data_IF_337526522087
#
_entry.id   IF_337526522087
#
_cell.length_a   1.000
_cell.length_b   1.000
_cell.length_c   1.000
_cell.angle_alpha   90.00
_cell.angle_beta   90.00
_cell.angle_gamma   90.00
#
_symmetry.space_group_name_H-M   'P 1'
#
loop_
_entity.id
_entity.type
_entity.pdbx_description
1 polymer ?
#
# COMPACT_ATOMS: atom_id res chain seq x y z
N UNK A 1 -15.14 -14.61 -31.02
CA UNK A 1 -16.30 -13.05 -31.28
C UNK A 1 -15.94 -12.40 -30.48
N UNK A 2 -15.32 -11.12 -31.12
CA UNK A 2 -15.25 -9.96 -30.91
C UNK A 2 -16.41 -8.81 -30.04
N UNK A 3 -16.40 -8.37 -28.77
CA UNK A 3 -17.58 -7.64 -28.75
C UNK A 3 -16.57 -6.29 -28.76
N UNK A 4 -17.67 -5.53 -29.36
CA UNK A 4 -17.28 -3.83 -29.56
C UNK A 4 -18.13 -3.03 -28.55
N UNK A 5 -17.22 -2.35 -27.99
CA UNK A 5 -17.62 -1.29 -26.68
C UNK A 5 -17.89 -0.12 -26.72
N UNK A 6 -18.69 1.11 -26.69
CA UNK A 6 -18.21 2.56 -26.96
C UNK A 6 -18.63 3.46 -25.70
N UNK A 7 -17.58 4.29 -25.42
CA UNK A 7 -17.92 4.78 -23.92
C UNK A 7 -17.15 6.51 -23.99
N UNK A 8 -17.53 7.60 -23.00
CA UNK A 8 -16.63 8.56 -23.34
C UNK A 8 -15.06 8.56 -22.90
N UNK A 9 -15.19 7.59 -21.91
CA UNK A 9 -13.78 7.45 -20.71
C UNK A 9 -13.47 6.08 -20.86
N UNK A 10 -12.85 5.33 -21.21
CA UNK A 10 -12.26 3.80 -20.75
C UNK A 10 -11.57 4.16 -19.67
N UNK A 11 -11.87 3.27 -18.84
CA UNK A 11 -10.58 3.21 -17.58
C UNK A 11 -10.41 1.47 -17.32
N UNK A 12 -8.79 1.87 -16.80
CA UNK A 12 -8.12 0.65 -16.82
C UNK A 12 -8.11 0.51 -15.50
N UNK A 13 -8.22 -1.10 -14.79
CA UNK A 13 -8.64 -0.87 -13.61
C UNK A 13 -9.34 -0.95 -12.37
N UNK A 14 -10.12 -1.51 -11.99
CA UNK A 14 -11.42 -1.40 -11.02
C UNK A 14 -10.39 -1.42 -9.57
N UNK A 15 -9.82 -0.53 -9.38
CA UNK A 15 -8.95 -0.51 -7.99
C UNK A 15 -9.35 0.77 -7.49
N UNK A 16 -9.78 1.11 -6.20
CA UNK A 16 -10.05 2.40 -5.51
C UNK A 16 -9.86 3.21 -6.77
N UNK A 17 -8.35 3.85 -7.01
CA UNK A 17 -8.28 5.07 -7.69
C UNK A 17 -9.23 5.15 -9.46
N UNK A 18 -9.32 3.81 -9.64
CA UNK A 18 -9.97 3.60 -11.18
C UNK A 18 -11.70 3.78 -10.68
N UNK A 19 -12.18 3.37 -10.21
CA UNK A 19 -13.47 3.58 -9.31
C UNK A 19 -14.50 4.61 -8.86
N UNK A 20 -12.81 5.55 -8.31
CA UNK A 20 -13.19 7.06 -7.76
C UNK A 20 -13.30 7.83 -9.41
N UNK A 21 -12.64 7.83 -10.03
CA UNK A 21 -12.61 8.63 -11.49
C UNK A 21 -13.58 7.86 -11.96
N UNK A 22 -14.02 6.66 -12.23
CA UNK A 22 -15.41 6.61 -12.97
C UNK A 22 -16.83 7.36 -12.50
N UNK A 23 -16.79 7.52 -11.08
CA UNK A 23 -17.49 7.72 -10.39
C UNK A 23 -17.49 9.60 -10.93
N UNK A 24 -16.91 9.71 -10.50
CA UNK A 24 -16.25 11.42 -10.82
C UNK A 24 -16.67 11.93 -12.13
N UNK A 25 -16.58 11.05 -13.18
CA UNK A 25 -16.78 11.10 -14.73
C UNK A 25 -18.57 10.92 -14.86
N UNK A 26 -18.97 10.10 -14.21
CA UNK A 26 -20.44 9.66 -14.43
C UNK A 26 -21.06 10.93 -13.34
N UNK A 27 -20.81 11.52 -12.58
CA UNK A 27 -21.32 12.59 -11.79
C UNK A 27 -21.29 13.95 -12.47
N UNK A 28 -20.32 13.98 -13.89
CA UNK A 28 -19.76 15.13 -14.77
C UNK A 28 -21.00 14.86 -15.82
N UNK A 29 -21.82 13.69 -15.98
CA UNK A 29 -23.03 13.09 -16.98
C UNK A 29 -22.05 12.21 -17.91
N UNK A 30 -20.45 11.88 -18.15
CA UNK A 30 -19.95 11.48 -19.10
C UNK A 30 -20.59 9.70 -18.73
N UNK A 31 -19.79 8.98 -19.46
CA UNK A 31 -20.10 7.36 -19.57
C UNK A 31 -18.65 7.11 -19.25
N UNK A 32 -18.52 6.63 -18.54
CA UNK A 32 -17.39 5.81 -18.56
C UNK A 32 -17.69 4.55 -18.30
N UNK A 33 -16.43 3.49 -19.03
CA UNK A 33 -16.68 2.07 -18.53
C UNK A 33 -15.49 1.91 -18.15
N UNK A 34 -15.06 0.57 -16.93
CA UNK A 34 -14.05 -0.01 -16.00
C UNK A 34 -13.99 -1.41 -16.72
N UNK A 35 -12.40 -1.43 -17.09
CA UNK A 35 -11.97 -2.84 -17.64
C UNK A 35 -11.04 -3.08 -16.38
N UNK A 36 -11.61 -4.63 -15.96
CA UNK A 36 -10.51 -5.42 -14.71
C UNK A 36 -9.76 -6.45 -15.02
N UNK A 37 -8.66 -6.27 -15.07
CA UNK A 37 -8.11 -7.63 -15.36
C UNK A 37 -8.70 -9.10 -14.41
N UNK A 38 -8.83 -8.83 -13.25
CA UNK A 38 -9.65 -9.70 -12.25
C UNK A 38 -11.20 -10.03 -12.17
N UNK A 39 -11.42 -11.28 -11.96
CA UNK A 39 -12.95 -11.56 -11.58
C UNK A 39 -13.71 -10.74 -10.72
N UNK A 40 -12.64 -9.49 -9.83
CA UNK A 40 -12.92 -8.74 -8.42
C UNK A 40 -13.01 -7.30 -8.70
N UNK A 41 -13.04 -6.59 -7.79
CA UNK A 41 -12.61 -4.92 -7.62
C UNK A 41 -11.71 -4.84 -6.55
N UNK A 42 -11.52 -3.98 -6.51
CA UNK A 42 -10.66 -3.73 -5.26
C UNK A 42 -8.69 -3.55 -5.43
N UNK A 43 -8.39 -4.06 -6.26
CA UNK A 43 -7.07 -4.04 -6.90
C UNK A 43 -5.95 -5.04 -5.34
N UNK A 44 -5.64 -3.80 -4.50
CA UNK A 44 -4.57 -4.05 -3.45
C UNK A 44 -5.40 -4.20 -2.29
N UNK A 45 -6.73 -4.21 -2.54
CA UNK A 45 -7.79 -4.46 -1.28
C UNK A 45 -8.63 -5.51 -1.38
N UNK A 46 -8.43 -5.95 -0.27
CA UNK A 46 -9.12 -7.66 -0.31
C UNK A 46 -9.57 -7.77 0.88
N UNK A 47 -10.74 -8.38 1.00
CA UNK A 47 -11.27 -8.99 2.25
C UNK A 47 -10.92 -10.84 1.97
N UNK A 48 -10.82 -11.64 3.06
CA UNK A 48 -10.73 -13.04 3.30
C UNK A 48 -11.98 -12.85 4.10
N UNK A 49 -12.54 -14.14 3.82
CA UNK A 49 -14.04 -14.58 4.24
C UNK A 49 -13.53 -15.80 6.23
N UNK A 50 -13.43 -15.43 6.90
CA UNK A 50 -13.03 -16.52 8.10
C UNK A 50 -14.27 -17.26 8.63
N UNK A 51 -15.33 -17.07 8.45
CA UNK A 51 -16.52 -17.63 8.96
C UNK A 51 -17.36 -16.75 9.50
N UNK A 52 -18.88 -17.60 9.95
CA UNK A 52 -19.65 -16.71 10.89
C UNK A 52 -19.72 -14.61 10.13
N UNK A 53 -19.72 -14.33 9.31
CA UNK A 53 -20.20 -13.48 8.44
C UNK A 53 -18.55 -11.96 8.87
N UNK A 54 -18.02 -12.83 9.09
CA UNK A 54 -16.69 -12.19 9.48
C UNK A 54 -15.21 -12.59 8.17
N UNK A 55 -14.39 -10.80 8.00
CA UNK A 55 -13.63 -11.25 7.26
C UNK A 55 -12.21 -10.57 7.81
N UNK A 56 -11.27 -11.17 7.25
CA UNK A 56 -9.71 -10.14 7.50
C UNK A 56 -9.04 -9.71 6.10
N UNK A 57 -8.47 -8.69 6.51
CA UNK A 57 -7.87 -7.67 5.49
C UNK A 57 -6.76 -8.52 5.09
N UNK A 58 -6.97 -9.08 4.41
CA UNK A 58 -5.02 -10.20 3.33
C UNK A 58 -4.84 -8.56 2.44
N UNK A 59 -5.46 -7.34 2.42
CA UNK A 59 -5.05 -6.45 1.66
C UNK A 59 -4.86 -5.40 2.16
N UNK A 60 -4.68 -4.12 1.54
CA UNK A 60 -4.82 -2.86 2.62
C UNK A 60 -6.24 -2.57 3.56
N UNK A 61 -5.95 -2.04 4.62
CA UNK A 61 -6.79 -1.80 5.95
C UNK A 61 -7.12 -1.23 6.30
N UNK A 62 -5.76 -0.38 6.94
CA UNK A 62 -5.97 0.76 7.76
C UNK A 62 -6.22 2.03 7.37
N UNK A 63 -6.85 3.12 8.00
CA UNK A 63 -6.66 4.28 7.59
C UNK A 63 -6.74 5.19 8.94
N UNK A 64 -6.02 6.27 9.12
CA UNK A 64 -5.57 7.28 10.10
C UNK A 64 -5.77 8.82 9.66
N UNK A 65 -5.59 9.42 10.78
CA UNK A 65 -5.27 10.66 11.01
C UNK A 65 -4.90 11.48 9.70
N UNK A 66 -5.51 12.46 9.00
CA UNK A 66 -5.00 13.19 8.23
C UNK A 66 -5.76 12.41 6.51
N UNK A 67 -6.44 11.14 6.71
CA UNK A 67 -6.59 10.45 5.71
C UNK A 67 -7.68 11.13 5.22
N UNK A 68 -8.08 12.07 5.26
CA UNK A 68 -9.56 12.62 4.82
C UNK A 68 -10.71 12.53 3.63
N UNK A 69 -9.77 11.76 2.58
CA UNK A 69 -10.72 11.81 1.29
C UNK A 69 -11.41 10.13 1.47
N UNK A 70 -10.45 9.28 1.91
CA UNK A 70 -10.98 8.19 2.28
C UNK A 70 -12.07 8.01 3.17
N UNK A 71 -11.68 8.40 4.59
CA UNK A 71 -12.64 8.98 5.49
C UNK A 71 -14.31 9.31 4.87
N UNK A 72 -14.04 10.60 4.27
CA UNK A 72 -15.42 11.01 3.72
C UNK A 72 -16.13 9.89 2.70
N UNK A 73 -15.01 9.46 2.27
CA UNK A 73 -15.63 8.03 1.03
C UNK A 73 -16.74 7.21 1.94
N UNK A 74 -16.10 6.72 2.97
CA UNK A 74 -16.00 5.12 3.31
C UNK A 74 -17.91 5.93 4.45
N UNK A 75 -17.88 7.23 5.01
CA UNK A 75 -18.94 7.75 5.83
C UNK A 75 -20.01 8.11 4.67
N UNK A 76 -19.61 8.50 3.23
CA UNK A 76 -20.64 8.66 2.20
C UNK A 76 -20.76 6.94 1.69
N UNK A 77 -20.28 6.02 1.69
CA UNK A 77 -20.96 4.99 1.42
C UNK A 77 -21.74 4.18 2.48
N UNK A 78 -21.83 4.86 3.67
CA UNK A 78 -21.92 3.97 5.21
C UNK A 78 -21.23 3.11 5.50
N UNK A 79 -19.57 3.46 5.57
CA UNK A 79 -19.13 2.42 5.89
C UNK A 79 -18.14 2.79 7.66
N UNK A 80 -18.45 2.47 8.54
CA UNK A 80 -18.07 3.26 9.53
C UNK A 80 -16.75 2.82 9.80
N UNK A 81 -15.90 3.31 10.67
CA UNK A 81 -14.37 2.55 11.02
C UNK A 81 -14.63 2.24 12.45
N UNK A 82 -13.61 1.47 13.13
CA UNK A 82 -13.44 0.81 14.40
C UNK A 82 -11.55 1.09 14.49
N UNK A 83 -11.36 1.00 15.91
CA UNK A 83 -10.03 1.57 16.36
C UNK A 83 -9.57 -0.24 16.11
N UNK A 84 -8.01 0.17 15.48
CA UNK A 84 -6.93 -1.30 16.03
C UNK A 84 -6.70 -1.79 17.15
N UNK A 85 -6.58 -2.45 17.76
CA UNK A 85 -6.69 -2.82 19.20
C UNK A 85 -5.19 -2.62 19.55
N UNK A 86 -4.86 -1.35 20.30
CA UNK A 86 -3.42 -0.96 21.32
C UNK A 86 -4.03 -0.88 22.45
N UNK A 87 -4.66 -1.77 22.85
CA UNK A 87 -4.89 -1.80 24.67
C UNK A 87 -3.82 -2.32 25.13
N UNK A 88 -3.01 -2.76 26.12
CA UNK A 88 -1.94 -3.69 26.80
C UNK A 88 -0.35 -3.32 26.09
N UNK A 89 0.56 -4.09 26.96
CA UNK A 89 1.91 -3.90 26.71
C UNK A 89 1.78 -4.88 25.08
N UNK A 90 2.59 -4.07 24.22
CA UNK A 90 3.69 -4.26 22.91
C UNK A 90 4.61 -5.01 23.17
N UNK A 91 5.33 -5.70 22.40
CA UNK A 91 6.57 -6.26 22.68
C UNK A 91 7.30 -6.21 21.77
N UNK A 92 8.64 -5.94 21.89
CA UNK A 92 10.05 -5.96 21.69
C UNK A 92 11.32 -7.50 21.81
N UNK A 93 11.44 -7.67 20.68
CA UNK A 93 12.05 -8.71 20.92
C UNK A 93 13.75 -7.85 19.74
N UNK A 94 15.05 -7.94 20.22
CA UNK A 94 15.48 -7.24 19.79
C UNK A 94 17.21 -7.74 20.05
N UNK A 95 18.21 -8.60 19.44
CA UNK A 95 19.28 -8.66 19.71
C UNK A 95 19.11 -9.65 20.83
N UNK A 96 18.26 -10.69 20.75
CA UNK A 96 17.90 -12.01 21.09
C UNK A 96 17.27 -11.71 22.84
N UNK A 97 16.90 -10.04 22.96
CA UNK A 97 16.32 -9.54 24.49
C UNK A 97 14.85 -9.37 23.92
N UNK A 98 14.13 -9.90 24.57
CA UNK A 98 12.56 -9.26 24.74
C UNK A 98 12.51 -8.10 25.54
N UNK A 99 11.29 -7.00 25.64
CA UNK A 99 11.01 -6.55 26.60
C UNK A 99 9.69 -6.12 26.42
N UNK A 100 8.90 -5.47 26.88
CA UNK A 100 7.68 -5.10 26.59
C UNK A 100 7.33 -3.72 27.19
N UNK A 101 6.26 -3.04 26.39
CA UNK A 101 6.20 -1.56 26.91
C UNK A 101 5.35 -0.69 26.43
N UNK A 102 4.62 -0.15 26.82
CA UNK A 102 2.86 0.51 26.64
C UNK A 102 3.26 2.32 25.82
N UNK A 103 2.38 2.58 24.89
CA UNK A 103 2.73 3.90 23.83
C UNK A 103 3.30 3.42 23.06
N UNK A 104 3.53 4.73 22.09
CA UNK A 104 4.09 4.48 20.47
C UNK A 104 5.40 4.67 20.84
N UNK A 105 6.35 3.67 19.77
CA UNK A 105 7.84 3.93 20.20
C UNK A 105 8.76 4.67 19.92
N UNK A 106 8.09 5.97 19.08
CA UNK A 106 8.46 7.54 19.25
C UNK A 106 8.27 8.16 20.52
N UNK A 107 7.99 8.12 21.13
CA UNK A 107 7.20 8.55 23.00
C UNK A 107 8.86 8.45 23.38
N UNK A 108 8.55 9.81 23.95
CA UNK A 108 10.33 10.09 24.86
C UNK A 108 9.61 10.06 25.92
N UNK A 109 8.88 9.31 26.35
CA UNK A 109 8.67 9.38 28.57
C UNK A 109 9.65 8.47 28.87
N UNK A 110 10.12 8.84 30.24
CA UNK A 110 11.46 8.11 30.87
C UNK A 110 10.94 6.71 31.09
N UNK A 111 9.34 6.44 31.58
CA UNK A 111 9.08 5.20 31.42
C UNK A 111 8.92 4.76 29.81
N UNK A 112 8.83 4.33 29.08
CA UNK A 112 8.88 4.07 27.61
C UNK A 112 10.24 3.96 27.75
N UNK A 113 11.49 4.76 27.85
CA UNK A 113 13.07 4.51 27.43
C UNK A 113 13.30 3.49 28.52
N UNK A 114 13.05 3.35 29.51
CA UNK A 114 13.04 2.64 30.98
C UNK A 114 13.07 1.04 30.49
N UNK A 115 11.56 0.83 29.61
CA UNK A 115 10.73 0.07 29.43
C UNK A 115 11.65 -1.14 27.81
N UNK A 116 11.89 0.16 26.93
CA UNK A 116 12.56 -0.50 25.96
C UNK A 116 14.07 -0.35 26.05
N UNK A 117 14.63 -0.06 27.02
CA UNK A 117 16.41 -0.14 27.48
C UNK A 117 17.17 -1.46 27.71
N UNK A 118 15.51 -2.64 28.02
CA UNK A 118 15.76 -3.75 28.32
C UNK A 118 16.33 -4.70 26.85
N UNK A 119 15.68 -4.10 25.79
CA UNK A 119 16.10 -4.60 24.27
C UNK A 119 16.82 -4.05 24.30
N UNK A 120 16.92 -2.34 23.60
CA UNK A 120 17.53 -1.51 23.01
C UNK A 120 18.43 -0.29 23.92
N UNK A 121 19.41 -0.35 24.04
CA UNK A 121 20.25 0.49 24.28
C UNK A 121 19.50 1.99 24.88
N UNK A 122 19.21 2.97 25.70
CA UNK A 122 19.07 4.14 25.79
C UNK A 122 20.21 5.18 24.60
N UNK A 123 21.75 4.54 24.34
CA UNK A 123 22.37 5.18 23.10
C UNK A 123 21.48 5.11 21.79
N UNK A 124 21.25 3.74 21.50
CA UNK A 124 20.59 3.78 20.25
C UNK A 124 19.41 4.18 20.16
N UNK A 125 18.45 4.28 21.27
CA UNK A 125 17.46 5.14 20.80
C UNK A 125 17.55 6.52 20.58
N UNK A 126 18.64 7.27 21.57
CA UNK A 126 19.16 8.55 20.95
C UNK A 126 19.36 8.81 19.58
N UNK A 127 20.22 7.90 19.43
CA UNK A 127 20.67 7.49 18.10
C UNK A 127 19.81 7.76 16.72
N UNK A 128 19.01 6.54 17.04
CA UNK A 128 17.83 7.00 16.41
C UNK A 128 16.96 8.13 16.12
N UNK A 129 16.59 8.57 17.37
CA UNK A 129 16.04 9.71 17.64
C UNK A 129 16.44 10.97 16.62
N UNK A 130 17.66 11.54 16.77
CA UNK A 130 18.26 12.22 16.04
C UNK A 130 18.49 11.96 14.83
N UNK A 131 18.23 10.99 14.19
CA UNK A 131 18.70 10.70 12.96
C UNK A 131 16.82 11.17 12.17
N UNK A 132 16.11 10.37 12.86
CA UNK A 132 14.64 10.58 12.58
C UNK A 132 14.48 11.95 12.68
N UNK A 133 14.68 13.02 13.64
CA UNK A 133 14.17 14.00 13.44
C UNK A 133 15.12 14.94 12.41
N UNK A 134 16.06 14.49 11.78
CA UNK A 134 16.94 14.78 10.85
C UNK A 134 16.24 14.19 9.49
N UNK A 135 15.40 13.49 9.46
CA UNK A 135 14.72 13.00 7.96
C UNK A 135 13.76 13.36 7.96
N UNK A 136 12.77 14.11 9.37
CA UNK A 136 11.84 14.82 8.89
C UNK A 136 12.14 16.37 8.82
N UNK A 137 12.80 16.51 9.21
CA UNK A 137 13.11 18.19 8.73
C UNK A 137 13.70 18.37 7.18
N UNK A 138 13.95 17.02 6.61
CA UNK A 138 14.72 17.29 5.15
C UNK A 138 13.77 16.87 4.56
N UNK A 139 12.29 16.29 5.13
CA UNK A 139 10.92 15.53 4.01
C UNK A 139 10.26 16.88 4.14
N UNK A 140 10.26 17.97 5.27
CA UNK A 140 9.62 19.19 4.59
C UNK A 140 10.11 19.92 4.14
N UNK A 141 11.47 20.12 2.97
CA UNK A 141 11.67 20.62 2.47
C UNK A 141 11.43 20.09 0.71
N UNK A 142 10.98 19.11 0.72
CA UNK A 142 10.81 18.10 -0.52
C UNK A 142 8.87 18.96 -1.02
N UNK A 143 8.89 19.47 -2.16
CA UNK A 143 7.76 20.27 -3.17
C UNK A 143 6.65 18.80 -2.81
N UNK A 144 5.52 18.65 -2.46
CA UNK A 144 4.96 17.09 -2.70
C UNK A 144 4.41 17.39 -4.40
N UNK A 145 3.95 18.07 -4.80
CA UNK A 145 3.68 18.33 -6.50
C UNK A 145 4.91 17.49 -7.49
N UNK A 146 6.32 18.33 -7.06
CA UNK A 146 7.40 18.40 -7.84
C UNK A 146 8.56 17.91 -6.83
N UNK A 147 8.70 16.48 -6.21
CA UNK A 147 9.60 16.52 -5.66
C UNK A 147 11.29 16.65 -6.66
N UNK A 148 11.19 16.34 -7.69
CA UNK A 148 12.44 17.05 -8.60
C UNK A 148 12.88 18.37 -8.03
N UNK A 149 11.97 19.15 -7.87
CA UNK A 149 12.52 21.01 -7.25
C UNK A 149 12.94 20.70 -6.06
N UNK A 150 13.08 20.03 -5.11
CA UNK A 150 13.69 19.97 -4.06
C UNK A 150 15.17 20.48 -3.78
N UNK A 151 15.29 21.67 -3.25
CA UNK A 151 16.62 21.79 -3.49
C UNK A 151 18.17 20.95 -3.35
N UNK A 152 17.72 19.74 -2.65
CA UNK A 152 18.89 19.00 -2.84
C UNK A 152 18.73 17.91 -3.42
N UNK A 153 17.24 17.78 -4.67
CA UNK A 153 17.14 16.58 -5.42
C UNK A 153 17.90 15.98 -5.58
N UNK A 154 18.74 16.23 -7.13
CA UNK A 154 19.96 15.52 -7.06
C UNK A 154 20.95 14.81 -6.23
N UNK A 155 20.73 15.17 -4.91
CA UNK A 155 21.69 14.78 -4.17
C UNK A 155 20.90 13.47 -3.04
N UNK A 156 19.96 13.76 -3.10
CA UNK A 156 19.03 12.70 -2.34
C UNK A 156 18.70 11.80 -2.94
N UNK A 157 18.00 12.02 -4.07
CA UNK A 157 17.84 10.81 -5.52
C UNK A 157 18.63 10.08 -6.01
N UNK A 158 20.47 10.61 -6.04
CA UNK A 158 21.34 9.78 -6.25
C UNK A 158 21.91 8.90 -5.45
N UNK A 159 21.22 8.92 -4.05
CA UNK A 159 21.76 7.78 -3.02
C UNK A 159 20.02 6.68 -2.37
N UNK A 160 20.60 5.56 -1.97
CA UNK A 160 19.60 4.97 -1.18
C UNK A 160 19.88 5.70 -0.20
N UNK A 161 18.38 5.31 0.51
CA UNK A 161 17.83 5.35 2.39
C UNK A 161 19.13 4.66 2.97
N UNK A 162 19.58 3.03 2.40
CA UNK A 162 20.45 2.98 3.56
C UNK A 162 21.91 3.56 3.60
N UNK A 163 22.37 3.99 2.76
CA UNK A 163 23.58 5.43 2.45
C UNK A 163 23.68 6.33 3.21
N UNK A 164 22.15 6.88 3.34
CA UNK A 164 21.73 8.22 4.62
C UNK A 164 21.68 7.27 5.80
N UNK A 165 20.70 6.56 5.95
CA UNK A 165 20.73 5.63 7.49
C UNK A 165 22.37 5.41 7.82
N UNK A 166 23.31 4.80 7.06
CA UNK A 166 24.29 4.11 7.84
C UNK A 166 25.35 5.51 7.97
N UNK A 167 25.16 6.63 7.27
CA UNK A 167 26.02 7.89 7.64
C UNK A 167 25.32 8.70 8.71
N UNK A 168 24.38 8.74 8.86
CA UNK A 168 23.30 9.77 9.99
C UNK A 168 23.25 8.81 11.10
N UNK A 169 23.05 7.87 11.23
CA UNK A 169 23.40 6.46 13.12
C UNK A 169 24.41 6.50 12.33
N UNK A 170 24.57 5.74 14.72
CA UNK A 170 26.53 5.45 14.89
C UNK A 170 26.29 3.91 15.35
N UNK A 171 24.79 3.86 15.84
CA UNK A 171 24.53 2.33 16.17
C UNK A 171 23.91 0.87 15.52
N UNK A 172 24.31 -0.03 15.55
CA UNK A 172 23.65 -1.23 14.76
C UNK A 172 22.01 -1.09 14.90
N UNK A 173 21.89 -1.20 16.49
CA UNK A 173 20.42 -1.26 16.85
C UNK A 173 19.45 -0.15 16.12
N UNK A 174 20.17 1.32 15.81
CA UNK A 174 19.81 2.35 15.23
C UNK A 174 18.98 2.18 13.53
N UNK A 175 20.62 1.63 13.31
CA UNK A 175 19.98 0.85 11.92
C UNK A 175 19.53 0.26 11.27
N UNK A 176 19.05 -0.75 12.45
CA UNK A 176 18.09 -2.01 12.34
C UNK A 176 16.71 -1.42 12.54
N UNK A 177 16.40 -0.84 13.21
CA UNK A 177 15.26 -0.44 13.82
C UNK A 177 14.66 0.55 12.26
N UNK A 178 15.46 1.44 11.78
CA UNK A 178 15.42 2.15 10.44
C UNK A 178 15.04 0.93 9.35
N UNK A 179 15.93 -0.16 9.25
CA UNK A 179 15.53 -1.21 8.45
C UNK A 179 14.45 -1.68 8.75
N UNK A 180 13.53 -2.19 9.78
CA UNK A 180 12.35 -3.05 10.24
C UNK A 180 11.20 -1.26 9.65
N UNK A 181 11.35 -0.28 9.95
CA UNK A 181 10.84 0.62 9.47
C UNK A 181 10.48 0.32 7.98
N UNK A 182 11.47 0.51 7.46
CA UNK A 182 11.27 0.46 5.99
C UNK A 182 10.54 -0.54 5.39
N UNK A 183 10.95 -2.22 5.68
CA UNK A 183 10.39 -3.11 5.36
C UNK A 183 8.50 -2.68 6.12
N UNK A 184 8.53 -2.10 7.38
CA UNK A 184 6.91 -2.40 7.62
C UNK A 184 6.19 -1.23 6.24
N UNK A 185 6.81 -0.30 6.07
CA UNK A 185 6.15 1.08 5.64
C UNK A 185 6.00 1.01 3.79
N UNK A 186 7.52 0.47 3.42
CA UNK A 186 7.27 0.40 1.79
C UNK A 186 7.33 -1.22 1.76
N UNK A 187 7.47 -2.21 2.36
CA UNK A 187 7.45 -3.74 1.98
C UNK A 187 9.26 -3.97 1.31
N UNK A 188 10.15 -2.80 1.32
CA UNK A 188 11.13 -3.11 0.75
C UNK A 188 12.71 -2.62 1.65
N UNK A 189 13.75 -3.23 1.10
CA UNK A 189 14.89 -2.83 1.62
C UNK A 189 15.05 -1.36 1.84
N UNK A 190 16.14 -0.75 2.62
CA UNK A 190 16.69 0.97 2.72
C UNK A 190 17.62 0.90 1.48
N UNK A 191 18.25 -0.39 0.79
CA UNK A 191 18.88 -0.02 -0.28
C UNK A 191 18.01 -0.34 -1.31
N UNK A 192 17.20 -0.10 -1.55
CA UNK A 192 16.39 -0.47 -2.55
C UNK A 192 15.48 0.79 -3.34
N UNK A 193 15.28 1.60 -2.14
CA UNK A 193 14.32 2.88 -2.46
C UNK A 193 15.36 4.35 -2.42
N UNK A 194 14.93 4.95 -3.25
CA UNK A 194 16.02 6.62 -3.30
C UNK A 194 15.74 7.52 -2.07
N UNK A 195 16.64 7.74 -1.03
CA UNK A 195 16.54 8.77 -0.13
C UNK A 195 15.20 9.87 -0.42
N UNK A 196 15.57 10.22 -1.85
CA UNK A 196 14.36 11.63 -2.23
C UNK A 196 12.92 10.97 -1.99
N UNK A 197 12.74 9.90 -2.32
CA UNK A 197 11.39 8.84 -2.10
C UNK A 197 11.22 8.89 -0.99
N UNK A 198 12.00 8.41 -0.02
CA UNK A 198 11.41 7.86 1.60
C UNK A 198 11.03 9.67 2.32
N UNK A 199 11.95 10.63 1.51
CA UNK A 199 11.75 12.15 1.76
C UNK A 199 10.47 12.54 1.22
N UNK A 200 9.96 12.77 0.48
CA UNK A 200 8.75 12.78 -0.56
C UNK A 200 7.43 11.83 0.26
N UNK A 201 7.79 10.60 0.57
CA UNK A 201 6.77 10.09 0.77
C UNK A 201 6.45 9.82 2.66
N UNK A 202 7.79 10.26 3.41
CA UNK A 202 7.27 11.09 4.70
C UNK A 202 6.67 12.30 4.84
N UNK A 203 6.78 12.98 3.78
CA UNK A 203 6.16 14.67 3.83
C UNK A 203 4.58 14.31 3.64
N UNK A 204 4.52 13.70 2.51
CA UNK A 204 3.30 13.19 1.51
C UNK A 204 2.34 12.62 2.74
N UNK A 205 2.96 11.38 4.27
CA UNK A 205 2.18 10.71 5.17
C UNK A 205 2.07 11.81 6.74
N UNK A 206 2.23 12.80 6.19
CA UNK A 206 2.96 14.14 7.67
C UNK A 206 3.59 13.65 8.91
N UNK A 207 4.53 12.56 8.24
CA UNK A 207 5.79 12.79 9.09
C UNK A 207 6.29 11.02 9.27
N UNK A 208 7.27 10.70 9.65
CA UNK A 208 7.90 9.50 10.04
C UNK A 208 7.04 9.14 10.68
N UNK A 209 6.91 9.76 11.96
CA UNK A 209 5.95 8.69 13.13
C UNK A 209 4.52 8.54 12.80
N UNK A 210 4.07 9.22 12.04
CA UNK A 210 2.58 9.32 11.60
C UNK A 210 2.83 7.85 10.77
N UNK A 211 3.54 7.40 9.91
CA UNK A 211 3.88 6.53 8.84
C UNK A 211 3.48 5.13 9.88
N UNK A 212 4.71 4.82 10.54
CA UNK A 212 5.01 3.62 11.51
C UNK A 212 4.02 3.24 13.06
N UNK A 213 3.43 4.60 13.40
CA UNK A 213 2.77 4.92 14.39
C UNK A 213 0.98 3.77 14.39
N UNK A 214 0.72 3.37 15.57
CA UNK A 214 -1.27 2.67 15.45
C UNK A 214 -1.97 3.83 16.16
N UNK A 215 -1.61 4.15 17.55
CA UNK A 215 -2.20 5.41 18.28
C UNK A 215 -1.78 6.81 17.46
N UNK A 216 -2.98 7.57 16.65
CA UNK A 216 -2.17 9.09 15.78
C UNK A 216 -1.87 8.58 14.60
N UNK A 217 -1.53 7.26 14.37
CA UNK A 217 -0.41 7.03 13.15
C UNK A 217 -1.61 6.38 12.01
N UNK A 218 -0.83 6.08 11.07
CA UNK A 218 -1.91 5.27 9.51
C UNK A 218 -2.12 3.87 9.85
N UNK A 219 -1.76 3.29 11.18
CA UNK A 219 -2.60 2.47 11.21
C UNK A 219 -3.80 2.16 12.46
N UNK A 220 -4.06 3.56 12.76
CA UNK A 220 -5.24 4.12 13.69
C UNK A 220 -6.53 2.67 13.47
N UNK A 221 -7.24 2.67 12.79
CA UNK A 221 -8.37 2.60 12.56
C UNK A 221 -8.90 1.75 11.73
N UNK A 222 -9.57 0.77 10.99
CA UNK A 222 -10.16 -0.47 10.31
C UNK A 222 -11.88 0.05 9.98
N UNK A 223 -11.88 -0.62 8.83
CA UNK A 223 -13.22 -0.29 8.53
C UNK A 223 -14.28 -1.84 9.12
N UNK A 224 -15.34 -1.57 8.95
CA UNK A 224 -16.13 -2.57 9.58
C UNK A 224 -16.75 -3.11 8.21
N UNK A 225 -16.40 -4.60 8.36
CA UNK A 225 -16.68 -5.41 7.36
C UNK A 225 -15.97 -5.61 6.08
N UNK A 226 -14.55 -4.45 6.55
CA UNK A 226 -12.76 -4.93 5.84
C UNK A 226 -12.99 -3.80 4.96
N UNK A 227 -11.87 -3.23 4.69
CA UNK A 227 -11.67 -2.28 3.28
C UNK A 227 -12.39 -2.17 1.98
N UNK A 228 -12.48 -3.80 1.64
CA UNK A 228 -13.06 -4.09 0.44
C UNK A 228 -14.68 -3.50 0.37
N UNK A 229 -15.21 -3.64 1.37
CA UNK A 229 -16.60 -3.30 1.11
C UNK A 229 -16.67 -1.64 0.47
N UNK A 230 -15.38 -0.75 0.85
CA UNK A 230 -15.49 0.50 -0.12
C UNK A 230 -15.54 0.26 -1.47
N UNK A 231 -14.39 -0.25 -2.08
CA UNK A 231 -14.91 -0.41 -3.75
C UNK A 231 -15.86 -1.36 -4.23
N UNK A 232 -16.10 -2.07 -3.64
CA UNK A 232 -17.76 -3.09 -3.92
C UNK A 232 -18.85 -2.39 -3.77
N UNK A 233 -18.80 -1.24 -2.84
CA UNK A 233 -20.18 -0.30 -3.01
C UNK A 233 -19.73 0.57 -3.97
N UNK A 234 -18.75 0.72 -4.16
CA UNK A 234 -18.54 2.13 -5.56
C UNK A 234 -18.53 1.23 -6.62
N UNK A 235 -18.65 -0.11 -7.00
CA UNK A 235 -18.75 -0.86 -7.83
C UNK A 235 -20.10 -1.33 -8.49
N UNK A 236 -20.65 -1.07 -7.73
CA UNK A 236 -22.48 -1.57 -6.85
C UNK A 236 -23.20 -0.38 -7.85
N UNK A 237 -22.76 0.94 -7.19
CA UNK A 237 -23.04 2.37 -7.77
C UNK A 237 -23.07 2.40 -9.24
N UNK A 238 -21.89 1.78 -9.67
CA UNK A 238 -21.62 1.98 -10.66
C UNK A 238 -22.21 1.40 -11.65
N UNK A 239 -22.81 0.46 -11.47
CA UNK A 239 -23.65 -0.38 -12.48
C UNK A 239 -23.03 -1.17 -13.46
N UNK A 240 -23.57 -2.40 -13.50
CA UNK A 240 -22.86 -3.81 -14.20
C UNK A 240 -22.23 -3.57 -15.57
N UNK A 241 -23.35 -2.58 -16.19
CA UNK A 241 -22.98 -2.09 -18.11
C UNK A 241 -21.51 -1.30 -17.93
N UNK A 242 -21.74 -0.99 -16.77
CA UNK A 242 -20.26 0.36 -17.23
C UNK A 242 -19.25 -0.27 -16.40
N UNK A 243 -19.00 -1.86 -16.22
CA UNK A 243 -18.10 -2.48 -15.38
C UNK A 243 -17.66 -3.62 -16.02
N UNK A 244 -16.40 -4.29 -16.08
CA UNK A 244 -16.03 -5.65 -17.10
C UNK A 244 -15.42 -6.11 -16.63
N UNK A 245 -15.43 -7.15 -15.53
CA UNK A 245 -14.60 -8.11 -15.10
C UNK A 245 -13.94 -9.23 -15.92
N UNK A 246 -12.61 -9.67 -15.80
CA UNK A 246 -12.09 -10.81 -16.57
C UNK A 246 -11.35 -10.46 -17.68
N UNK A 247 -11.20 -8.46 -17.92
CA UNK A 247 -10.83 -7.81 -19.21
C UNK A 247 -9.75 -7.33 -18.91
N UNK A 248 -8.73 -8.12 -19.09
CA UNK A 248 -7.45 -7.53 -18.87
C UNK A 248 -6.87 -6.46 -20.28
N UNK A 249 -6.77 -5.44 -20.12
CA UNK A 249 -6.41 -4.85 -21.05
C UNK A 249 -4.83 -5.16 -21.65
N UNK A 250 -4.51 -5.46 -23.03
CA UNK A 250 -3.38 -5.88 -23.63
C UNK A 250 -2.56 -4.84 -24.42
N UNK A 251 -3.31 -4.22 -25.20
CA UNK A 251 -3.33 -3.14 -25.78
C UNK A 251 -3.85 -1.82 -25.52
N UNK A 252 -3.34 -0.67 -25.53
CA UNK A 252 -4.24 0.65 -26.34
C UNK A 252 -3.76 1.25 -27.64
N UNK A 253 -4.31 1.64 -28.40
CA UNK A 253 -4.18 2.05 -29.25
C UNK A 253 -4.63 3.95 -29.19
N UNK A 254 -3.59 4.60 -29.54
CA UNK A 254 -3.76 6.32 -28.86
C UNK A 254 -3.34 7.25 -29.88
N UNK A 255 -3.95 8.83 -30.30
CA UNK A 255 -3.85 9.30 -31.38
C UNK A 255 -5.18 9.76 -32.14
N UNK A 256 -4.87 10.62 -32.84
CA UNK A 256 -6.34 10.95 -33.52
C UNK A 256 -7.39 11.58 -32.91
N UNK A 257 -8.92 11.32 -33.24
CA UNK A 257 -10.01 11.86 -32.09
C UNK A 257 -10.23 10.58 -31.15
N UNK A 258 -9.33 9.63 -30.77
CA UNK A 258 -9.85 9.04 -29.50
C UNK A 258 -9.03 8.18 -29.25
N UNK A 259 -9.26 6.57 -28.73
CA UNK A 259 -8.53 5.81 -28.44
C UNK A 259 -9.38 4.54 -28.28
N UNK A 260 -8.57 2.84 -28.55
CA UNK A 260 -9.01 1.76 -28.62
C UNK A 260 -8.55 0.88 -27.99
N UNK A 261 -9.09 0.27 -26.51
CA UNK A 261 -8.73 -0.28 -26.00
C UNK A 261 -8.81 -1.97 -26.68
N UNK A 262 -7.68 -2.79 -26.37
CA UNK A 262 -8.06 -4.41 -26.50
C UNK A 262 -7.75 -5.03 -25.20
N UNK A 263 -8.60 -5.87 -25.07
CA UNK A 263 -9.21 -7.02 -24.19
C UNK A 263 -9.02 -8.32 -24.14
N UNK A 264 -9.29 -9.13 -23.41
CA UNK A 264 -9.36 -10.42 -23.21
C UNK A 264 -11.05 -9.93 -22.82
N UNK A 265 -11.82 -10.83 -23.24
CA UNK A 265 -13.41 -11.04 -23.07
C UNK A 265 -13.54 -12.01 -22.36
N UNK A 266 -13.43 -12.10 -21.01
CA UNK A 266 -14.08 -12.25 -19.93
C UNK A 266 -13.65 -14.52 -20.09
N UNK A 267 -14.48 -15.12 -21.12
CA UNK A 267 -14.10 -15.89 -21.72
C UNK A 267 -12.95 -16.88 -22.49
N UNK A 268 -12.01 -17.80 -22.50
CA UNK A 268 -11.30 -18.12 -23.18
C UNK A 268 -11.62 -18.35 -24.59
N UNK A 269 -10.64 -17.16 -25.36
CA UNK A 269 -10.90 -16.94 -26.76
C UNK A 269 -11.49 -16.23 -26.40
N UNK A 270 -12.72 -15.13 -26.44
CA UNK A 270 -13.13 -14.19 -26.43
C UNK A 270 -12.35 -12.73 -26.41
N UNK A 271 -12.44 -11.95 -27.37
CA UNK A 271 -11.89 -10.51 -27.33
C UNK A 271 -13.00 -9.47 -26.98
N UNK A 272 -12.42 -8.20 -26.58
CA UNK A 272 -13.03 -7.38 -26.38
C UNK A 272 -12.54 -6.12 -26.80
N UNK A 273 -12.75 -4.75 -27.72
CA UNK A 273 -12.62 -3.81 -27.92
C UNK A 273 -13.38 -2.50 -27.54
N UNK A 274 -12.73 -1.62 -26.99
CA UNK A 274 -13.36 -0.67 -26.33
C UNK A 274 -12.98 0.70 -27.10
N UNK A 275 -13.77 1.43 -27.45
CA UNK A 275 -13.54 2.64 -28.22
C UNK A 275 -13.94 3.93 -27.55
N UNK A 276 -13.13 4.68 -27.16
CA UNK A 276 -13.63 5.95 -26.11
C UNK A 276 -13.03 7.42 -26.58
N UNK A 277 -13.12 8.31 -26.20
CA UNK A 277 -12.48 9.67 -26.27
C UNK A 277 -11.45 9.87 -25.71
N UNK A 278 -11.10 9.71 -24.43
CA UNK A 278 -10.09 9.25 -23.57
C UNK A 278 -9.47 8.03 -23.00
N UNK A 279 -8.49 7.99 -22.25
CA UNK A 279 -8.55 7.06 -21.46
C UNK A 279 -8.00 7.26 -19.79
N UNK A 280 -8.30 6.69 -19.02
CA UNK A 280 -7.56 6.77 -17.55
C UNK A 280 -6.72 5.39 -17.18
N UNK A 281 -5.42 5.50 -16.93
CA UNK A 281 -5.24 3.55 -16.86
C UNK A 281 -4.80 4.06 -15.20
N UNK A 282 -5.50 3.24 -14.31
CA UNK A 282 -5.47 3.49 -13.18
C UNK A 282 -4.77 2.30 -12.21
N UNK A 283 -3.96 1.60 -13.24
CA UNK A 283 -3.02 0.29 -12.77
C UNK A 283 -1.38 0.76 -12.26
N UNK A 284 -1.06 -0.06 -11.25
CA UNK A 284 0.33 0.67 -10.66
C UNK A 284 1.68 0.64 -12.01
N UNK A 285 2.14 1.70 -11.93
CA UNK A 285 3.20 2.15 -12.75
C UNK A 285 3.53 0.70 -13.53
N UNK A 286 4.85 -0.21 -13.06
CA UNK A 286 5.18 -1.23 -13.40
C UNK A 286 4.11 -2.13 -14.36
N UNK A 287 2.72 -1.95 -13.93
CA UNK A 287 1.41 -3.03 -15.01
C UNK A 287 0.74 -1.92 -16.04
N UNK A 288 1.46 -0.49 -15.76
CA UNK A 288 1.20 -0.35 -16.89
C UNK A 288 2.02 -0.04 -18.19
N UNK A 289 3.47 -0.06 -17.75
CA UNK A 289 4.22 -0.92 -18.50
C UNK A 289 4.67 -1.86 -19.22
N UNK A 290 3.18 -2.86 -19.00
CA UNK A 290 3.23 -4.39 -19.58
C UNK A 290 2.14 -4.13 -20.31
N UNK A 291 1.43 -3.08 -20.81
CA UNK A 291 0.45 -2.72 -21.84
C UNK A 291 1.40 -2.54 -23.02
N UNK A 292 0.66 -2.79 -24.41
CA UNK A 292 1.47 -2.26 -25.43
C UNK A 292 0.52 -0.93 -25.97
N UNK A 293 1.62 0.02 -26.22
CA UNK A 293 0.72 0.99 -26.38
C UNK A 293 0.92 1.75 -28.22
N UNK A 294 0.17 2.09 -28.75
CA UNK A 294 0.29 2.63 -29.99
C UNK A 294 -0.53 3.96 -30.48
N UNK A 295 0.43 4.52 -31.08
CA UNK A 295 1.82 4.56 -30.64
C UNK A 295 2.17 4.46 -29.71
N UNK A 296 4.17 3.85 -29.78
CA UNK A 296 4.66 3.90 -28.24
C UNK A 296 4.92 5.19 -27.78
N UNK A 297 4.22 4.94 -25.90
CA UNK A 297 4.91 5.84 -24.93
C UNK A 297 6.09 6.77 -25.18
N UNK A 298 6.04 7.98 -25.09
CA UNK A 298 7.02 8.92 -25.10
C UNK A 298 8.01 8.03 -23.82
N UNK A 299 9.41 8.13 -24.39
CA UNK A 299 10.99 7.39 -23.59
C UNK A 299 10.92 7.80 -22.27
N UNK A 300 10.89 9.03 -21.99
CA UNK A 300 10.35 9.22 -20.07
C UNK A 300 9.32 8.71 -19.62
N UNK A 301 8.50 8.22 -20.08
CA UNK A 301 7.17 7.67 -19.14
C UNK A 301 7.51 6.12 -19.69
N UNK A 302 7.70 5.80 -20.72
CA UNK A 302 8.23 4.10 -20.76
C UNK A 302 9.63 3.96 -20.07
N UNK A 303 10.06 4.29 -19.26
CA UNK A 303 11.32 4.58 -18.47
C UNK A 303 11.14 4.60 -17.06
N UNK A 304 9.99 5.27 -16.83
CA UNK A 304 9.70 5.63 -15.67
C UNK A 304 8.71 3.98 -14.90
N UNK A 305 8.11 3.29 -15.84
CA UNK A 305 7.31 2.62 -15.86
C UNK A 305 8.73 1.25 -15.21
N UNK A 306 10.09 1.26 -15.62
CA UNK A 306 10.95 0.35 -15.66
C UNK A 306 11.64 0.66 -14.60
N UNK A 307 11.42 2.14 -13.66
CA UNK A 307 12.02 2.47 -12.32
C UNK A 307 11.10 2.30 -11.11
N UNK A 308 10.51 1.95 -11.24
CA UNK A 308 9.25 1.70 -10.62
C UNK A 308 8.90 0.27 -9.86
N UNK A 309 10.04 -0.87 -9.21
CA UNK A 309 8.92 -1.84 -8.57
C UNK A 309 8.15 -2.11 -7.89
N UNK A 310 7.91 -2.42 -7.51
CA UNK A 310 7.02 -3.14 -6.66
C UNK A 310 7.49 -3.39 -5.07
N UNK A 311 6.93 -3.05 -3.92
CA UNK A 311 7.22 -3.86 -3.13
C UNK A 311 7.05 -4.97 -2.92
N UNK A 312 7.84 -5.66 -1.70
CA UNK A 312 7.30 -7.39 -1.57
C UNK A 312 7.05 -8.19 -0.04
N UNK A 313 6.12 -8.18 -0.19
CA UNK A 313 4.87 -8.53 1.18
C UNK A 313 4.00 -9.94 0.78
N UNK A 314 4.27 -10.76 2.18
CA UNK A 314 3.70 -12.05 2.29
C UNK A 314 2.48 -11.33 3.86
N UNK A 315 1.12 -11.13 3.48
CA UNK A 315 0.95 -11.12 4.81
C UNK A 315 0.06 -12.24 4.85
N UNK A 316 -0.14 -12.46 6.53
CA UNK A 316 -0.16 -14.09 7.18
C UNK A 316 -1.45 -13.21 8.55
N UNK A 317 -2.65 -14.59 8.43
CA UNK A 317 -3.23 -14.40 9.60
C UNK A 317 -3.19 -15.48 10.34
N UNK A 318 -3.45 -15.16 11.60
CA UNK A 318 -3.14 -16.71 12.55
C UNK A 318 -4.50 -16.26 13.30
N UNK A 319 -5.33 -17.34 13.18
CA UNK A 319 -6.73 -16.93 13.62
C UNK A 319 -7.03 -18.23 15.27
N UNK A 320 -7.36 -17.79 15.84
CA UNK A 320 -7.66 -18.34 17.15
C UNK A 320 -8.91 -18.64 17.69
N UNK A 321 -9.74 -19.08 18.79
CA UNK A 321 -10.80 -18.90 19.05
C UNK A 321 -11.28 -17.50 19.92
N UNK A 322 -10.14 -16.73 20.25
CA UNK A 322 -9.98 -16.01 21.35
C UNK A 322 -9.05 -15.46 21.02
N UNK A 323 -8.71 -13.56 21.61
CA UNK A 323 -7.74 -13.13 21.52
C UNK A 323 -6.87 -13.28 22.78
N UNK A 324 -6.27 -14.74 23.31
CA UNK A 324 -5.62 -15.18 24.82
C UNK A 324 -4.66 -14.11 24.80
N UNK A 325 -3.83 -13.20 23.88
CA UNK A 325 -2.56 -12.41 24.38
C UNK A 325 -3.59 -11.34 25.54
N UNK A 326 -4.62 -10.89 25.21
CA UNK A 326 -5.22 -9.62 25.62
C UNK A 326 -5.49 -10.26 27.12
N UNK A 327 -5.95 -11.19 27.70
CA UNK A 327 -5.94 -12.04 28.99
C UNK A 327 -4.91 -11.45 29.55
N UNK A 328 -3.56 -11.87 28.96
CA UNK A 328 -2.47 -11.48 29.54
C UNK A 328 -2.00 -10.29 29.45
N UNK A 329 -2.68 -8.69 29.25
CA UNK A 329 -2.49 -7.76 29.18
C UNK A 329 -1.68 -7.27 28.24
N UNK A 330 -1.78 -7.86 27.15
CA UNK A 330 -0.76 -7.91 25.60
C UNK A 330 -1.68 -6.99 24.84
N UNK A 331 -1.03 -6.34 24.02
CA UNK A 331 -1.72 -5.74 22.68
C UNK A 331 -1.68 -6.60 21.50
N UNK A 332 -1.72 -7.33 21.50
CA UNK A 332 -0.87 -8.42 20.40
C UNK A 332 -0.17 -7.76 19.16
N UNK A 333 0.54 -6.34 19.50
CA UNK A 333 1.25 -5.95 18.93
C UNK A 333 3.32 -6.18 19.45
N UNK A 334 3.87 -6.56 18.24
CA UNK A 334 4.91 -6.89 18.19
C UNK A 334 5.85 -6.48 17.71
N UNK A 335 7.55 -6.35 17.52
CA UNK A 335 8.15 -5.93 17.01
C UNK A 335 9.85 -6.61 16.77
N UNK A 336 10.21 -7.16 16.09
CA UNK A 336 10.98 -8.34 16.22
C UNK A 336 12.33 -8.65 15.31
N UNK A 337 13.78 -8.22 15.71
CA UNK A 337 14.45 -8.53 14.15
C UNK A 337 14.92 -10.08 14.00
N UNK A 338 13.78 -11.00 15.15
CA UNK A 338 14.27 -12.63 14.36
C UNK A 338 13.13 -13.00 14.13
N UNK A 339 13.39 -14.19 13.23
CA UNK A 339 12.19 -14.91 12.38
C UNK A 339 11.81 -13.68 11.14
N UNK A 340 10.74 -14.72 10.12
CA UNK A 340 10.33 -14.41 8.78
C UNK A 340 9.47 -13.04 9.27
N UNK A 341 8.21 -13.43 10.30
CA UNK A 341 7.25 -12.38 10.62
C UNK A 341 7.75 -11.42 11.28
N UNK A 342 8.49 -10.29 10.82
CA UNK A 342 9.12 -9.07 12.09
C UNK A 342 7.91 -8.25 12.39
N UNK A 343 6.99 -7.82 12.04
CA UNK A 343 5.99 -6.39 12.65
C UNK A 343 5.07 -7.94 12.63
N UNK A 344 3.81 -7.54 13.87
CA UNK A 344 2.85 -8.36 14.45
C UNK A 344 1.91 -7.42 14.76
N UNK A 345 0.46 -7.33 14.80
CA UNK A 345 -0.49 -6.57 15.08
C UNK A 345 -1.57 -7.87 15.41
N UNK A 346 -2.55 -7.16 16.57
CA UNK A 346 -4.15 -7.98 16.62
C UNK A 346 -4.72 -7.18 15.36
N UNK A 347 -5.10 -8.15 15.15
CA UNK A 347 -6.11 -8.05 13.87
C UNK A 347 -7.64 -8.53 14.33
N UNK A 348 -7.84 -8.72 15.49
CA UNK A 348 -9.08 -9.58 15.80
C UNK A 348 -10.78 -8.29 14.92
N UNK A 349 -11.30 -9.15 15.32
CA UNK A 349 -12.70 -8.24 14.67
C UNK A 349 -13.03 -7.32 15.92
N UNK A 350 -14.11 -5.81 15.60
CA UNK A 350 -14.52 -5.27 17.30
C UNK A 350 -15.17 -6.37 17.71
N UNK A 351 -15.60 -7.13 17.66
CA UNK A 351 -16.14 -7.66 18.97
C UNK A 351 -14.73 -8.58 19.42
N UNK A 352 -13.93 -8.66 19.40
CA UNK A 352 -12.72 -9.74 19.80
C UNK A 352 -13.08 -10.89 19.39
N UNK A 353 -13.73 -11.55 18.46
CA UNK A 353 -13.62 -12.92 18.37
C UNK A 353 -13.99 -12.91 16.56
N UNK A 354 -13.27 -14.12 16.14
CA UNK A 354 -12.12 -14.95 16.65
C UNK A 354 -11.16 -14.09 16.68
N UNK A 355 -9.88 -14.80 17.66
CA UNK A 355 -8.51 -13.72 18.16
C UNK A 355 -8.20 -13.55 16.55
N UNK A 356 -7.19 -12.78 16.45
CA UNK A 356 -6.33 -13.39 14.90
C UNK A 356 -4.69 -12.08 15.49
N UNK A 357 -4.30 -13.02 14.87
CA UNK A 357 -2.43 -11.80 14.89
C UNK A 357 -2.19 -12.23 13.08
N UNK A 358 -2.17 -10.68 12.83
CA UNK A 358 -1.55 -10.41 12.02
C UNK A 358 -0.14 -10.37 11.53
N UNK A 359 0.74 -11.48 10.62
CA UNK A 359 2.21 -11.24 10.48
C UNK A 359 2.55 -10.61 9.18
N UNK A 360 3.47 -9.65 9.14
CA UNK A 360 3.96 -9.54 8.23
C UNK A 360 5.70 -9.93 8.17
N UNK A 361 5.73 -10.73 6.44
CA UNK A 361 6.56 -10.62 6.01
C UNK A 361 7.13 -9.67 4.68
N UNK A 362 8.01 -9.14 4.79
CA UNK A 362 8.37 -7.72 4.28
C UNK A 362 10.04 -7.66 3.25
N UNK A 363 10.00 -7.12 1.52
CA UNK A 363 11.33 -6.92 1.44
C UNK A 363 12.05 -8.64 1.48
N UNK A 364 13.20 -8.21 1.85
CA UNK A 364 13.99 -9.61 1.19
C UNK A 364 13.48 -10.71 2.19
N UNK A 365 13.20 -10.45 3.04
CA UNK A 365 12.30 -12.27 3.95
C UNK A 365 11.19 -12.54 3.12
N UNK A 366 10.07 -11.57 2.10
CA UNK A 366 9.17 -11.86 2.03
C UNK A 366 9.57 -12.59 0.46
N UNK A 367 11.04 -12.23 -0.02
CA UNK A 367 11.18 -13.41 -1.08
C UNK A 367 11.91 -14.03 -1.07
N UNK A 368 12.59 -14.25 0.26
CA UNK A 368 13.64 -15.78 0.93
C UNK A 368 12.48 -16.65 1.38
N UNK A 369 11.60 -16.14 1.53
CA UNK A 369 10.19 -17.27 2.21
C UNK A 369 9.32 -17.32 1.36
N UNK A 370 8.88 -16.50 -0.12
CA UNK A 370 7.77 -16.68 -0.75
C UNK A 370 8.27 -17.70 -2.06
N UNK A 371 9.43 -18.02 -1.91
CA UNK A 371 10.46 -19.13 -2.29
C UNK A 371 10.09 -20.67 -2.38
N UNK A 372 9.95 -20.59 -0.47
CA UNK A 372 9.49 -21.58 -0.09
C UNK A 372 8.52 -22.26 -0.18
N UNK A 373 8.19 -23.66 0.13
CA UNK A 373 6.89 -23.82 0.50
C UNK A 373 5.97 -23.57 1.20
N UNK A 374 4.51 -23.28 1.14
CA UNK A 374 3.77 -22.63 2.21
C UNK A 374 3.45 -23.29 3.93
N UNK A 375 3.93 -24.67 3.72
CA UNK A 375 3.74 -25.25 5.30
C UNK A 375 5.20 -24.50 5.92
N UNK A 376 6.63 -24.65 5.05
CA UNK A 376 7.52 -23.57 5.91
C UNK A 376 7.25 -22.99 6.23
N UNK A 377 7.10 -21.38 5.57
CA UNK A 377 6.07 -20.31 5.86
C UNK A 377 5.30 -20.20 7.01
N UNK A 378 4.03 -21.19 7.00
CA UNK A 378 3.65 -21.55 8.57
C UNK A 378 4.52 -21.72 9.79
N UNK A 379 4.96 -22.55 9.46
CA UNK A 379 5.67 -23.11 10.55
C UNK A 379 6.55 -22.33 11.41
N UNK A 380 7.29 -21.34 10.63
CA UNK A 380 8.35 -20.59 10.86
C UNK A 380 7.56 -19.08 11.35
N UNK A 381 6.57 -18.56 10.72
CA UNK A 381 5.91 -17.82 11.19
C UNK A 381 4.73 -17.89 12.73
N UNK A 382 4.39 -19.04 12.92
CA UNK A 382 3.82 -19.87 13.64
C UNK A 382 5.21 -19.61 15.02
N UNK A 383 6.41 -20.28 15.16
CA UNK A 383 7.36 -20.36 15.55
C UNK A 383 7.54 -18.55 16.07
N UNK A 384 7.37 -18.08 15.15
CA UNK A 384 7.74 -16.59 15.50
C UNK A 384 6.92 -15.82 16.83
N UNK A 385 5.57 -16.05 16.32
CA UNK A 385 4.51 -16.14 17.27
C UNK A 385 4.30 -16.36 18.77
N UNK A 386 4.50 -18.16 18.53
CA UNK A 386 5.10 -18.91 19.82
C UNK A 386 6.03 -18.14 20.73
N UNK A 387 7.20 -17.82 20.55
CA UNK A 387 8.26 -17.14 20.80
C UNK A 387 7.79 -15.89 21.39
N UNK A 388 6.74 -14.93 20.47
CA UNK A 388 6.21 -13.69 21.28
C UNK A 388 5.32 -13.74 22.10
N UNK A 389 3.75 -14.48 22.07
CA UNK A 389 3.09 -14.68 22.56
C UNK A 389 2.99 -15.62 23.38
N UNK A 390 3.67 -16.93 23.56
CA UNK A 390 3.56 -18.62 24.30
C UNK A 390 2.70 -19.39 23.54
N UNK A 391 3.20 -20.67 23.58
CA UNK A 391 3.03 -21.82 23.14
C UNK A 391 1.74 -21.73 22.37
N UNK A 392 0.76 -21.04 23.02
CA UNK A 392 -1.05 -21.06 22.32
C UNK A 392 -0.98 -20.79 20.68
N UNK A 393 0.36 -19.76 20.91
CA UNK A 393 0.48 -18.71 19.69
C UNK A 393 0.81 -19.89 18.28
N UNK A 394 1.25 -21.51 19.02
CA UNK A 394 2.00 -22.50 17.72
C UNK A 394 0.49 -22.56 17.17
N UNK A 395 -0.39 -22.56 17.51
CA UNK A 395 -1.60 -23.79 17.02
C UNK A 395 -3.41 -22.82 16.94
N UNK A 396 -3.15 -22.02 15.89
CA UNK A 396 -4.15 -21.33 15.63
C UNK A 396 -5.23 -22.32 14.90
N UNK A 397 -6.40 -21.97 15.45
CA UNK A 397 -7.65 -23.24 14.01
C UNK A 397 -7.24 -22.71 12.70
N UNK A 398 -7.00 -21.69 12.67
CA UNK A 398 -7.21 -21.65 10.89
C UNK A 398 -5.98 -20.30 10.84
N UNK A 399 -5.28 -20.71 9.15
CA UNK A 399 -4.11 -19.61 9.01
C UNK A 399 -4.13 -19.41 7.40
N UNK A 400 -4.38 -18.53 7.54
CA UNK A 400 -4.35 -17.60 5.57
C UNK A 400 -3.06 -17.02 5.80
N UNK A 401 -2.93 -16.86 4.54
CA UNK A 401 -1.57 -16.14 3.85
C UNK A 401 -1.91 -15.45 2.28
N UNK A 402 -1.34 -14.80 2.40
CA UNK A 402 -1.58 -13.75 0.72
C UNK A 402 0.32 -13.52 0.40
N UNK A 403 0.54 -14.09 -0.69
CA UNK A 403 1.49 -13.84 -1.45
C UNK A 403 1.61 -12.45 -2.24
N UNK A 404 1.57 -11.34 -2.38
CA UNK A 404 1.11 -10.03 -3.55
C UNK A 404 2.05 -10.59 -4.31
N UNK A 405 3.28 -11.00 -4.47
CA UNK A 405 4.49 -10.95 -5.50
C UNK A 405 3.74 -12.40 -6.08
N UNK A 406 2.64 -13.35 -6.21
CA UNK A 406 2.47 -13.89 -6.79
C UNK A 406 0.83 -13.55 -7.57
N UNK A 407 0.44 -12.76 -7.29
CA UNK A 407 -0.96 -12.06 -7.71
C UNK A 407 -0.45 -11.49 -8.96
N UNK A 408 -0.74 -12.12 -10.14
CA UNK A 408 -0.45 -11.96 -11.46
C UNK A 408 -1.07 -10.35 -12.07
N UNK A 409 -2.04 -9.75 -11.59
CA UNK A 409 -2.46 -8.12 -11.88
C UNK A 409 -2.02 -7.38 -10.86
N UNK A 410 -0.92 -7.43 -9.55
CA UNK A 410 -0.27 -6.74 -8.89
C UNK A 410 0.89 -7.01 -8.58
N UNK A 411 1.25 -7.99 -8.62
CA UNK A 411 3.22 -8.24 -8.79
C UNK A 411 3.71 -8.12 -7.82
N UNK A 412 2.98 -7.73 -6.35
CA UNK A 412 4.09 -6.82 -5.44
C UNK A 412 2.64 -6.08 -4.44
N UNK A 413 3.32 -6.05 -3.21
CA UNK A 413 2.15 -4.65 -2.56
C UNK A 413 3.89 -4.19 -1.62
N UNK A 414 3.57 -2.55 -0.77
CA UNK A 414 2.18 -2.22 -0.94
C UNK A 414 1.94 -1.39 -1.81
N UNK A 415 3.16 -0.84 -2.47
CA UNK A 415 3.14 0.00 -3.72
C UNK A 415 4.33 0.04 -4.39
N UNK A 416 4.93 1.12 -5.50
CA UNK A 416 5.86 1.30 -6.30
C UNK A 416 6.59 2.16 -5.55
N UNK A 417 7.86 1.94 -5.70
CA UNK A 417 8.97 2.70 -5.18
C UNK A 417 9.74 3.59 -6.18
N UNK A 418 10.31 4.49 -6.04
CA UNK A 418 11.25 5.12 -6.55
C UNK A 418 12.72 4.48 -6.63
N UNK A 419 13.46 4.07 -7.41
CA UNK A 419 14.90 3.73 -7.45
C UNK A 419 15.72 5.21 -7.65
N UNK A 420 17.39 5.03 -7.28
CA UNK A 420 17.55 5.95 -7.23
C UNK A 420 17.95 6.75 -8.81
N UNK A 421 18.01 8.19 -8.89
CA UNK A 421 17.21 8.80 -9.89
C UNK A 421 16.10 8.98 -10.66
N UNK A 422 15.34 8.33 -10.05
CA UNK A 422 13.96 8.00 -10.10
C UNK A 422 12.84 8.89 -10.38
N UNK A 423 13.05 10.51 -9.94
CA UNK A 423 12.36 11.37 -9.30
C UNK A 423 13.39 12.21 -10.10
N UNK A 424 14.48 12.58 -10.25
CA UNK A 424 14.89 13.65 -11.01
C UNK A 424 15.14 13.68 -12.32
N UNK A 425 15.47 12.29 -12.63
CA UNK A 425 15.38 12.05 -13.88
C UNK A 425 13.56 11.85 -14.70
N UNK A 426 12.83 11.05 -14.24
CA UNK A 426 11.41 10.46 -14.56
C UNK A 426 10.56 10.98 -13.86
N UNK A 427 10.23 11.51 -12.67
CA UNK A 427 8.89 11.93 -11.86
C UNK A 427 8.21 12.83 -12.49
N UNK A 428 8.64 13.96 -13.41
CA UNK A 428 7.39 14.53 -14.24
C UNK A 428 6.76 13.69 -15.58
N UNK A 429 7.07 12.70 -15.63
CA UNK A 429 6.30 11.40 -16.40
C UNK A 429 4.92 11.28 -15.80
N UNK A 430 5.08 10.80 -14.18
CA UNK A 430 4.57 10.42 -13.31
C UNK A 430 3.00 10.36 -13.40
N UNK A 431 2.84 11.77 -13.30
CA UNK A 431 1.31 12.20 -13.98
C UNK A 431 0.87 12.93 -15.13
N UNK A 432 1.97 13.23 -15.65
CA UNK A 432 1.80 13.85 -17.32
C UNK A 432 0.99 13.42 -17.65
N UNK A 433 -0.46 13.49 -18.54
CA UNK A 433 -1.02 13.05 -19.71
C UNK A 433 0.00 12.86 -20.89
N UNK A 434 -0.43 11.44 -21.75
CA UNK A 434 0.31 11.51 -22.65
C UNK A 434 -0.97 11.34 -23.87
N UNK A 435 -0.89 12.60 -24.56
CA UNK A 435 -2.33 12.45 -25.78
C UNK A 435 -3.65 12.85 -24.63
N UNK A 436 -4.42 11.64 -25.34
CA UNK A 436 -5.69 11.37 -24.84
C UNK A 436 -5.50 10.27 -23.48
N UNK A 437 -4.36 9.87 -23.15
CA UNK A 437 -3.95 9.04 -22.00
C UNK A 437 -4.08 9.52 -20.61
N UNK A 438 -4.69 9.28 -19.50
CA UNK A 438 -4.48 10.14 -18.60
C UNK A 438 -3.56 9.04 -17.39
N UNK A 439 -3.00 9.27 -16.28
CA UNK A 439 -2.86 8.50 -15.06
C UNK A 439 -3.74 8.26 -14.03
N UNK A 440 -3.89 7.32 -12.75
CA UNK A 440 -4.66 7.26 -12.09
C UNK A 440 -3.71 6.44 -11.32
N UNK A 441 -3.68 6.34 -9.76
CA UNK A 441 -3.30 5.16 -9.22
C UNK A 441 -2.58 5.95 -7.81
N UNK A 442 -2.05 5.13 -6.83
CA UNK A 442 -2.19 5.83 -5.24
C UNK A 442 -0.62 6.24 -4.91
N UNK A 443 0.34 5.96 -6.40
CA UNK A 443 1.81 6.31 -6.66
C UNK A 443 1.95 7.56 -7.03
N UNK A 444 0.57 7.93 -8.02
CA UNK A 444 0.37 9.55 -8.61
C UNK A 444 -0.45 10.55 -7.67
N UNK A 445 -0.75 10.20 -6.54
CA UNK A 445 -0.95 11.12 -5.12
C UNK A 445 -0.09 11.60 -4.80
N UNK A 446 0.06 13.10 -4.38
CA UNK A 446 0.96 14.24 -3.79
C UNK A 446 0.72 13.84 -2.38
N UNK A 447 -0.41 13.93 -1.67
CA UNK A 447 -0.68 13.56 -0.10
C UNK A 447 -1.35 12.00 -0.24
N UNK A 448 -0.97 11.51 1.16
CA UNK A 448 -1.06 10.04 0.88
C UNK A 448 -0.31 8.98 -0.09
N UNK A 449 0.74 9.25 -0.60
CA UNK A 449 0.94 8.61 -1.93
C UNK A 449 1.50 7.15 -1.39
N UNK A 450 0.34 5.82 -2.41
CA UNK A 450 0.72 4.68 -1.73
C UNK A 450 -0.48 4.14 -0.70
N UNK A 451 -1.08 5.25 -0.16
CA UNK A 451 -2.33 4.65 0.77
C UNK A 451 -3.65 4.64 -0.07
N UNK A 452 -4.36 4.59 0.12
CA UNK A 452 -5.89 4.46 0.00
C UNK A 452 -6.57 5.45 -0.58
N UNK A 453 -6.05 7.00 0.52
CA UNK A 453 -6.57 8.29 0.65
C UNK A 453 -5.95 8.38 -0.23
N UNK A 454 -4.43 8.62 -0.68
CA UNK A 454 -3.86 9.06 -2.54
C UNK A 454 -4.69 8.20 -3.03
N UNK A 455 -5.18 6.85 -3.40
CA UNK A 455 -5.79 6.30 -4.41
C UNK A 455 -7.01 7.01 -4.73
N UNK A 456 -7.74 7.55 -3.50
CA UNK A 456 -8.84 8.72 -3.83
C UNK A 456 -8.47 9.78 -4.48
N UNK A 457 -7.18 10.39 -3.98
CA UNK A 457 -6.97 11.77 -4.43
C UNK A 457 -6.61 11.42 -5.80
N UNK A 458 -5.98 10.44 -7.00
CA UNK A 458 -5.56 10.52 -7.59
C UNK A 458 -6.80 10.18 -8.84
N UNK A 459 -7.75 9.16 -8.35
CA UNK A 459 -8.62 9.02 -9.27
C UNK A 459 -9.96 10.44 -9.39
N UNK A 460 -9.63 11.09 -8.60
CA UNK A 460 -10.72 12.41 -8.30
C UNK A 460 -9.57 13.36 -9.46
N UNK A 461 -8.58 13.40 -9.20
CA UNK A 461 -7.81 14.54 -10.14
C UNK A 461 -7.81 14.12 -11.43
N UNK A 462 -7.75 12.79 -11.87
CA UNK A 462 -7.60 12.31 -12.97
C UNK A 462 -9.23 11.90 -13.66
N UNK A 463 -10.38 11.98 -13.09
CA UNK A 463 -11.89 12.24 -13.28
C UNK A 463 -11.41 13.51 -14.12
N UNK A 464 -11.33 14.74 -13.55
CA UNK A 464 -11.51 16.46 -12.98
C UNK A 464 -10.70 16.95 -14.26
N UNK A 465 -9.49 16.00 -14.70
CA UNK A 465 -8.38 16.09 -15.82
C UNK A 465 -9.29 15.85 -17.15
N UNK A 466 -10.04 14.92 -17.27
CA UNK A 466 -10.19 14.36 -18.12
C UNK A 466 -11.71 14.80 -18.31
N UNK A 467 -12.55 15.24 -17.49
CA UNK A 467 -13.85 15.69 -17.48
C UNK A 467 -13.84 17.47 -17.94
N UNK A 468 -12.57 17.82 -17.49
CA UNK A 468 -12.44 19.04 -18.76
C UNK A 468 -12.18 19.28 -19.70
N UNK A 469 -11.59 18.43 -19.96
CA UNK A 469 -10.28 17.97 -21.33
C UNK A 469 -11.81 17.98 -22.43
N UNK A 470 -12.81 17.10 -21.90
CA UNK A 470 -14.34 16.99 -22.75
C UNK A 470 -14.67 17.83 -22.77
N UNK A 471 -14.93 18.98 -21.52
CA UNK A 471 -15.77 20.41 -22.21
C UNK A 471 -15.35 21.04 -22.95
N UNK A 472 -13.91 21.00 -23.39
CA UNK A 472 -13.11 22.20 -24.14
C UNK A 472 -12.94 22.05 -25.45
N UNK A 473 -12.99 20.09 -25.81
CA UNK A 473 -13.15 19.43 -26.89
C UNK A 473 -14.49 19.89 -27.95
#
# INVERSE_FOLDING_TARGET
MTEQLEADVAIVGAGLAGLVAARRLAAAGLQPLVLEARDRVGGRILNEEIGGGKVVEVGGQWIGPGQARIAALAAELGVDTFPTHDEGRHLIEFGGKRSSYEGALTDTRIELVRDLSRAISPLALADLEQARARLDRMARQVPLEEPWAAPKARRWDGQTFETWVRRNTRTAAARSLFELATEGVWAAEPADVSLLHILFYTHSGGGFNRLVGTGGGAQQDRFHGGSQRIPLLLAEQLGGERLRLGAPVRRIEHGGDGVVLHADGGEPGAALTVRAKRAIVAVPPTLAGRISYDPPLPALRDQLTQRMPQGTVIKTMAIYEEPFWRGEGLSGQAASDAGPARVVFDNSPPDGSPGVLLGFLEGRLAREWGARPAAERRQAVLAGHARLFGERAARPERFVERVWADEEWTRGCYGCLMTTGGWTEYGRALRAPVGLLHWAGAETATVWSGYMDGAVQSGERAGEEVARALEVD
#
